data_IF_902768049212
#
_entry.id   IF_902768049212
#
_cell.length_a   1.000
_cell.length_b   1.000
_cell.length_c   1.000
_cell.angle_alpha   90.00
_cell.angle_beta   90.00
_cell.angle_gamma   90.00
#
_symmetry.space_group_name_H-M   'P 1'
#
loop_
_entity.id
_entity.type
_entity.pdbx_description
1 polymer ?
#
# COMPACT_ATOMS: atom_id res chain seq x y z
N UNK A 1 -63.82 -4.07 1.01
CA UNK A 1 -63.25 -4.15 -0.52
C UNK A 1 -62.17 -3.29 -0.71
N UNK A 2 -60.92 -3.58 -1.49
CA UNK A 2 -60.01 -4.78 -1.80
C UNK A 2 -58.52 -4.13 -2.13
N UNK A 3 -57.68 -4.32 -1.15
CA UNK A 3 -56.12 -3.83 -1.40
C UNK A 3 -55.59 -4.61 -2.96
N UNK A 4 -55.44 -3.47 -3.74
CA UNK A 4 -54.99 -4.12 -4.82
C UNK A 4 -53.50 -4.14 -5.13
N UNK A 5 -52.87 -5.08 -4.50
CA UNK A 5 -51.03 -5.00 -4.55
C UNK A 5 -50.71 -5.40 -6.13
N UNK A 6 -50.22 -4.32 -6.36
CA UNK A 6 -49.56 -4.72 -7.56
C UNK A 6 -48.51 -5.39 -7.16
N UNK A 7 -48.35 -6.62 -7.47
CA UNK A 7 -47.37 -7.56 -7.04
C UNK A 7 -46.64 -7.33 -9.02
N UNK A 8 -44.87 -6.62 -8.65
CA UNK A 8 -44.69 -6.92 -9.79
C UNK A 8 -43.45 -8.32 -10.17
N UNK A 9 -43.46 -8.84 -10.72
CA UNK A 9 -42.33 -10.45 -11.34
C UNK A 9 -40.85 -9.44 -10.95
N UNK A 10 -40.31 -10.21 -9.84
CA UNK A 10 -39.34 -9.79 -10.13
C UNK A 10 -38.45 -10.47 -10.76
N UNK A 11 -38.06 -10.61 -12.52
CA UNK A 11 -37.28 -11.42 -13.43
C UNK A 11 -36.09 -11.64 -13.00
N UNK A 12 -35.66 -12.42 -12.39
CA UNK A 12 -34.81 -13.38 -12.05
C UNK A 12 -33.53 -13.60 -13.39
N UNK A 13 -32.91 -13.11 -14.01
CA UNK A 13 -32.44 -12.35 -15.06
C UNK A 13 -31.06 -13.87 -14.57
N UNK A 14 -30.75 -14.40 -15.46
CA UNK A 14 -29.83 -15.60 -15.97
C UNK A 14 -28.70 -14.87 -15.59
N UNK A 15 -28.25 -16.00 -14.32
CA UNK A 15 -26.63 -16.24 -14.07
C UNK A 15 -25.57 -16.30 -15.26
N UNK A 16 -25.45 -15.40 -15.40
CA UNK A 16 -23.86 -14.72 -16.53
C UNK A 16 -23.03 -15.75 -15.87
N UNK A 17 -22.08 -16.64 -17.03
CA UNK A 17 -20.92 -17.02 -15.53
C UNK A 17 -20.06 -16.42 -15.52
N UNK A 18 -19.12 -16.26 -14.25
CA UNK A 18 -18.37 -15.18 -13.79
C UNK A 18 -16.83 -15.42 -14.73
N UNK A 19 -16.67 -16.42 -15.24
CA UNK A 19 -15.44 -16.30 -16.24
C UNK A 19 -14.83 -14.98 -16.83
N UNK A 20 -15.66 -13.97 -16.95
CA UNK A 20 -15.15 -12.89 -17.80
C UNK A 20 -14.41 -11.86 -16.92
N UNK A 21 -14.69 -11.97 -15.51
CA UNK A 21 -13.37 -10.76 -14.73
C UNK A 21 -12.13 -11.25 -14.88
N UNK A 22 -11.47 -11.01 -15.95
CA UNK A 22 -10.21 -11.26 -16.59
C UNK A 22 -9.89 -9.76 -15.92
N UNK A 23 -8.84 -9.50 -14.96
CA UNK A 23 -8.84 -8.05 -14.18
C UNK A 23 -7.70 -7.71 -15.37
N UNK A 24 -7.84 -6.54 -16.06
CA UNK A 24 -7.56 -5.97 -16.65
C UNK A 24 -7.08 -4.79 -15.81
N UNK A 25 -6.15 -5.02 -15.05
CA UNK A 25 -5.23 -4.55 -13.77
C UNK A 25 -4.05 -4.32 -14.92
N UNK A 26 -3.50 -3.48 -15.94
CA UNK A 26 -3.00 -3.21 -16.87
C UNK A 26 -3.49 -1.85 -17.76
N UNK A 27 -2.74 -0.66 -17.07
CA UNK A 27 -2.78 0.90 -17.53
C UNK A 27 -4.37 1.44 -17.12
N UNK A 28 -4.91 1.82 -15.94
CA UNK A 28 -4.78 3.11 -15.60
C UNK A 28 -4.58 4.00 -16.31
N UNK A 29 -4.64 4.33 -17.25
CA UNK A 29 -3.90 5.36 -18.02
C UNK A 29 -4.78 6.87 -17.19
N UNK A 30 -4.48 6.76 -16.18
CA UNK A 30 -4.42 8.12 -14.89
C UNK A 30 -3.27 9.13 -16.06
N UNK A 31 -4.24 9.91 -16.81
CA UNK A 31 -4.11 11.09 -17.04
C UNK A 31 -4.23 12.38 -16.18
N UNK A 32 -3.43 12.39 -14.77
CA UNK A 32 -2.87 13.07 -13.87
C UNK A 32 -1.57 13.46 -14.13
N UNK A 33 -1.90 14.84 -14.13
CA UNK A 33 -0.48 15.57 -13.79
C UNK A 33 0.30 15.51 -12.63
N UNK A 34 0.60 14.51 -12.41
CA UNK A 34 0.64 13.86 -10.44
C UNK A 34 2.34 14.39 -10.52
N UNK A 35 3.06 15.39 -10.24
CA UNK A 35 4.18 15.51 -10.07
C UNK A 35 5.04 14.85 -9.61
N UNK A 36 5.68 14.32 -10.77
CA UNK A 36 6.75 13.52 -11.00
C UNK A 36 7.37 13.23 -9.93
N UNK A 37 7.64 12.52 -8.67
CA UNK A 37 8.87 12.61 -7.52
C UNK A 37 9.60 11.86 -8.30
N UNK A 38 10.97 12.39 -7.77
CA UNK A 38 11.89 11.55 -7.97
C UNK A 38 12.13 9.99 -7.29
N UNK A 39 12.82 9.21 -8.17
CA UNK A 39 12.54 7.58 -7.89
C UNK A 39 13.02 7.34 -6.13
N UNK A 40 13.55 8.26 -5.86
CA UNK A 40 14.34 8.18 -4.29
C UNK A 40 13.83 9.75 -3.60
N UNK A 41 13.30 10.15 -3.48
CA UNK A 41 12.20 10.81 -2.92
C UNK A 41 12.36 10.94 -1.61
N UNK A 42 12.22 9.61 -1.28
CA UNK A 42 12.15 9.74 0.42
C UNK A 42 13.05 9.41 0.83
N UNK A 43 14.15 8.93 0.04
CA UNK A 43 15.65 8.72 0.74
C UNK A 43 16.26 10.18 0.91
N UNK A 44 15.96 10.75 -0.33
CA UNK A 44 16.50 12.17 -0.30
C UNK A 44 16.14 12.97 1.18
N UNK A 45 14.69 12.65 0.97
CA UNK A 45 14.08 13.38 1.95
C UNK A 45 14.91 13.30 4.02
N UNK A 46 14.68 11.97 3.78
CA UNK A 46 15.58 11.38 5.01
C UNK A 46 16.91 11.96 5.02
N UNK A 47 17.70 12.22 3.97
CA UNK A 47 19.35 12.56 4.12
C UNK A 47 19.28 14.00 4.12
N UNK A 48 17.70 14.86 4.25
CA UNK A 48 18.00 16.05 4.40
C UNK A 48 17.19 16.27 5.44
N UNK A 49 16.68 15.63 5.96
CA UNK A 49 16.39 15.40 7.63
C UNK A 49 17.19 15.17 8.53
N UNK A 50 18.19 14.02 8.75
CA UNK A 50 19.45 13.68 9.09
C UNK A 50 20.39 15.12 9.59
N UNK A 51 20.63 15.92 7.89
CA UNK A 51 21.19 17.08 8.17
C UNK A 51 21.06 18.38 8.92
N UNK A 52 19.60 18.73 8.88
CA UNK A 52 18.83 19.07 10.28
C UNK A 52 19.44 18.59 11.75
N UNK A 53 20.25 17.38 12.08
CA UNK A 53 20.15 17.00 13.44
C UNK A 53 21.68 17.44 13.86
N UNK A 54 22.47 17.65 12.86
CA UNK A 54 23.70 18.33 12.96
C UNK A 54 24.40 19.58 14.30
N UNK A 55 24.71 19.52 14.87
CA UNK A 55 24.73 20.39 15.96
C UNK A 55 25.11 22.29 15.61
N UNK A 56 25.51 22.23 13.73
CA UNK A 56 25.64 23.13 13.04
C UNK A 56 23.64 24.01 13.56
N UNK A 57 22.83 23.56 13.57
CA UNK A 57 21.41 24.29 13.55
C UNK A 57 20.69 24.28 14.80
N UNK A 58 20.18 25.07 15.13
CA UNK A 58 19.50 25.82 16.51
C UNK A 58 18.65 24.03 16.97
N UNK A 59 18.58 24.36 18.34
CA UNK A 59 18.21 23.19 19.34
C UNK A 59 16.62 22.98 18.61
N UNK A 60 15.80 23.90 18.69
CA UNK A 60 14.34 23.61 18.13
C UNK A 60 14.50 22.96 16.76
N UNK A 61 15.40 23.26 15.94
CA UNK A 61 15.12 22.57 14.27
C UNK A 61 15.60 21.13 14.56
N UNK A 62 16.91 20.58 15.61
CA UNK A 62 17.29 19.57 16.05
C UNK A 62 16.21 18.80 16.46
N UNK A 63 14.96 19.22 17.68
CA UNK A 63 14.05 18.52 17.54
C UNK A 63 13.27 17.97 16.66
N UNK A 64 12.55 18.98 15.83
CA UNK A 64 11.44 19.06 14.78
C UNK A 64 12.37 18.08 14.03
N UNK A 65 13.49 18.17 13.70
CA UNK A 65 13.87 17.31 12.32
C UNK A 65 14.11 15.79 12.84
N UNK A 66 14.18 15.53 14.19
CA UNK A 66 14.19 14.11 14.79
C UNK A 66 12.80 13.69 14.74
N UNK A 67 11.47 14.55 15.62
CA UNK A 67 10.34 14.20 15.60
C UNK A 67 9.72 14.02 13.98
N UNK A 68 10.78 14.09 13.23
CA UNK A 68 9.67 14.04 11.75
C UNK A 68 10.89 12.65 11.22
N UNK A 69 11.67 12.74 11.20
CA UNK A 69 12.78 11.65 11.16
C UNK A 69 11.86 10.16 11.75
N UNK A 70 11.15 10.12 12.97
CA UNK A 70 10.77 8.78 13.74
C UNK A 70 9.32 8.71 13.12
N UNK A 71 8.34 9.57 12.70
CA UNK A 71 7.37 9.66 12.44
C UNK A 71 7.65 9.34 10.93
N UNK A 72 8.85 9.38 10.17
CA UNK A 72 8.88 8.84 8.70
C UNK A 72 8.80 7.78 8.40
N UNK A 73 9.86 7.19 10.00
CA UNK A 73 10.13 5.65 10.07
C UNK A 73 8.89 5.08 10.37
N UNK A 74 7.89 5.62 11.26
CA UNK A 74 6.68 4.86 11.76
C UNK A 74 5.77 4.52 10.92
N UNK A 75 5.43 5.95 9.43
CA UNK A 75 4.69 5.68 8.78
C UNK A 75 5.20 5.43 7.51
N UNK A 76 6.70 4.95 7.49
CA UNK A 76 6.82 4.94 6.23
C UNK A 76 6.09 3.78 4.53
N UNK A 77 5.08 3.00 5.23
CA UNK A 77 4.58 2.46 4.20
C UNK A 77 3.14 3.46 3.54
N UNK A 78 2.54 4.38 4.43
CA UNK A 78 1.92 4.99 4.27
C UNK A 78 2.18 6.08 3.00
N UNK A 79 3.56 6.50 3.52
CA UNK A 79 4.01 7.68 2.68
C UNK A 79 4.56 7.15 1.26
N UNK A 80 5.21 5.94 1.33
CA UNK A 80 5.57 4.94 -0.45
C UNK A 80 4.22 4.94 -1.02
N UNK A 81 3.44 4.04 -0.35
CA UNK A 81 2.68 3.34 -0.91
C UNK A 81 1.36 4.16 -1.51
N UNK A 82 1.20 5.11 -0.32
CA UNK A 82 0.09 6.14 -0.54
C UNK A 82 0.18 7.08 -1.34
N UNK A 83 1.85 7.63 -2.03
CA UNK A 83 2.28 8.78 -3.00
C UNK A 83 1.74 7.58 -4.06
N UNK A 84 2.01 6.71 -3.78
CA UNK A 84 1.26 5.72 -5.65
C UNK A 84 0.14 5.30 -5.80
N UNK A 85 -0.87 6.02 -4.65
CA UNK A 85 -2.46 5.41 -4.86
C UNK A 85 -2.66 4.37 -4.02
N UNK A 86 -2.08 3.77 -3.57
CA UNK A 86 -2.09 2.19 -2.67
C UNK A 86 -2.90 2.79 -1.13
N UNK A 87 -4.01 1.79 -1.37
CA UNK A 87 -4.55 1.62 0.34
C UNK A 87 -4.06 1.57 1.48
N UNK A 88 -3.35 2.38 1.96
CA UNK A 88 -2.60 2.45 3.43
C UNK A 88 -3.44 2.35 4.87
N UNK A 89 -4.60 2.60 4.91
CA UNK A 89 -5.21 2.56 5.96
C UNK A 89 -5.08 1.18 6.26
N UNK A 90 -5.03 1.04 7.65
CA UNK A 90 -5.29 -0.14 8.27
C UNK A 90 -6.65 -1.15 7.86
N UNK A 91 -7.82 -0.34 7.86
CA UNK A 91 -9.19 -1.02 7.56
C UNK A 91 -9.03 -1.46 6.14
N UNK A 92 -8.16 -1.07 4.98
CA UNK A 92 -8.07 -1.54 3.34
C UNK A 92 -6.36 -2.63 3.71
N UNK A 93 -5.97 -3.16 4.63
CA UNK A 93 -5.08 -3.42 4.38
C UNK A 93 -5.12 -4.52 4.50
N UNK A 94 -5.24 -5.69 3.29
CA UNK A 94 -5.66 -7.10 3.52
C UNK A 94 -4.43 -8.04 4.06
N UNK A 95 -3.30 -7.43 4.71
CA UNK A 95 -2.51 -8.22 5.13
C UNK A 95 -1.48 -7.73 5.73
N UNK A 96 -1.93 -7.06 7.06
CA UNK A 96 -2.26 -6.28 8.20
C UNK A 96 -1.89 -7.08 9.00
N UNK A 97 -0.68 -7.07 10.13
CA UNK A 97 -0.71 -8.53 11.28
C UNK A 97 -0.34 -10.13 10.54
N UNK A 98 -0.04 -10.01 9.46
CA UNK A 98 0.08 -11.77 8.74
C UNK A 98 1.75 -12.34 9.17
N UNK A 99 2.16 -13.12 9.92
CA UNK A 99 3.78 -13.07 10.03
C UNK A 99 4.34 -13.38 8.64
N UNK A 100 5.02 -12.90 7.92
CA UNK A 100 5.70 -12.84 7.00
C UNK A 100 6.88 -13.77 7.06
N UNK A 101 6.69 -14.97 6.84
CA UNK A 101 7.78 -16.11 6.40
C UNK A 101 8.92 -15.88 5.62
N UNK A 102 9.56 -14.73 5.68
CA UNK A 102 10.56 -14.98 4.59
C UNK A 102 11.82 -15.94 5.03
N UNK A 103 11.64 -16.72 4.60
CA UNK A 103 12.87 -17.99 4.58
C UNK A 103 12.33 -19.23 4.99
N UNK A 104 10.87 -19.66 5.35
CA UNK A 104 10.15 -20.54 5.42
C UNK A 104 10.12 -21.54 4.11
N UNK A 105 9.85 -20.61 2.82
CA UNK A 105 10.32 -21.23 1.53
C UNK A 105 11.46 -21.95 0.83
N UNK A 106 12.22 -21.39 1.86
CA UNK A 106 14.02 -22.01 0.68
C UNK A 106 13.86 -23.11 1.61
N UNK A 107 13.74 -24.00 1.38
CA UNK A 107 13.88 -25.43 1.31
C UNK A 107 14.43 -25.92 0.10
N UNK A 108 15.56 -25.29 -0.14
CA UNK A 108 16.20 -25.70 -1.12
C UNK A 108 17.81 -26.49 -1.07
N UNK A 109 17.92 -27.13 0.20
CA UNK A 109 18.62 -27.08 0.82
C UNK A 109 18.78 -28.77 1.74
N UNK A 110 18.34 -29.62 0.87
CA UNK A 110 18.80 -31.08 0.81
C UNK A 110 19.71 -31.76 -0.51
N UNK A 111 20.73 -31.18 -0.68
CA UNK A 111 21.42 -32.68 -1.83
C UNK A 111 21.66 -33.38 -1.14
N UNK A 112 21.22 -34.51 -1.14
CA UNK A 112 22.27 -35.59 -0.41
C UNK A 112 23.13 -36.06 -1.05
N UNK A 113 24.45 -35.82 0.43
CA UNK A 113 25.57 -36.22 0.29
C UNK A 113 25.10 -38.06 0.28
N UNK A 114 26.41 -38.48 -0.28
CA UNK A 114 26.45 -40.20 -0.23
C UNK A 114 26.43 -40.78 -1.72
N UNK A 115 27.59 -40.63 -2.35
CA UNK A 115 28.43 -41.77 -2.63
C UNK A 115 29.55 -41.13 -3.65
#
# INVERSE_FOLDING_TARGET
MSLRLLKRPINLASRAPISQLRLQSGQAQTSHDLPSFPSRWFADLQAQLKKFTSDDYPSSCVEEAKRQLMSNEQNWLQLLAGQQGFLTDKKWRGLDNHQLLWGDMDSMGKYHDFL
#
